data_IF_026972678200
#
_entry.id   IF_026972678200
#
_cell.length_a   1.000
_cell.length_b   1.000
_cell.length_c   1.000
_cell.angle_alpha   90.00
_cell.angle_beta   90.00
_cell.angle_gamma   90.00
#
_symmetry.space_group_name_H-M   'P 1'
#
loop_
_entity.id
_entity.type
_entity.pdbx_description
1 polymer ?
#
# COMPACT_ATOMS: atom_id res chain seq x y z
N UNK A 1 -19.57 18.67 42.26
CA UNK A 1 -19.23 18.83 40.87
C UNK A 1 -18.10 18.24 40.85
N UNK A 2 -18.27 16.96 40.17
CA UNK A 2 -16.86 16.06 40.39
C UNK A 2 -16.54 16.30 39.00
N UNK A 3 -15.09 16.57 38.43
CA UNK A 3 -14.49 16.14 37.37
C UNK A 3 -14.75 14.99 36.89
N UNK A 4 -14.94 14.78 35.51
CA UNK A 4 -14.76 13.60 35.38
C UNK A 4 -13.28 13.67 34.81
N UNK A 5 -12.59 12.59 34.96
CA UNK A 5 -11.58 11.92 35.39
C UNK A 5 -11.42 11.48 33.78
N UNK A 6 -10.52 12.01 32.88
CA UNK A 6 -10.27 11.74 32.08
C UNK A 6 -9.75 10.68 31.67
N UNK A 7 -10.31 9.58 31.29
CA UNK A 7 -9.36 7.87 31.29
C UNK A 7 -8.56 7.85 29.92
N UNK A 8 -7.29 7.97 30.49
CA UNK A 8 -6.27 8.28 29.48
C UNK A 8 -6.48 7.19 28.56
N UNK A 9 -6.28 7.26 26.60
CA UNK A 9 -6.41 6.36 25.83
C UNK A 9 -5.82 4.97 26.73
N UNK A 10 -6.05 3.95 26.17
CA UNK A 10 -5.60 2.29 26.18
C UNK A 10 -4.24 2.45 25.06
N UNK A 11 -3.36 1.86 25.46
CA UNK A 11 -1.75 1.16 24.75
C UNK A 11 -2.66 1.19 22.85
N UNK A 12 -3.53 0.75 22.99
CA UNK A 12 -4.30 0.37 21.80
C UNK A 12 -3.95 1.84 21.12
N UNK A 13 -5.25 2.37 21.87
CA UNK A 13 -5.67 3.31 20.93
C UNK A 13 -4.64 4.85 20.73
N UNK A 14 -3.45 4.44 21.68
CA UNK A 14 -2.43 5.50 21.39
C UNK A 14 -1.70 4.90 20.08
N UNK A 15 -1.37 3.51 20.00
CA UNK A 15 -1.00 3.14 18.63
C UNK A 15 -1.28 3.77 17.32
N UNK A 16 -2.74 4.11 17.55
CA UNK A 16 -3.56 4.38 16.26
C UNK A 16 -3.90 5.63 16.04
N UNK A 17 -3.53 6.54 17.37
CA UNK A 17 -4.10 8.39 16.99
C UNK A 17 -2.73 9.01 17.58
N UNK A 18 -1.50 8.27 18.47
CA UNK A 18 -0.42 9.09 18.77
C UNK A 18 0.96 8.65 18.06
N UNK A 19 1.00 9.21 17.05
CA UNK A 19 2.36 8.91 16.32
C UNK A 19 3.52 9.04 16.95
N UNK A 20 4.07 9.62 17.49
CA UNK A 20 5.28 9.59 18.47
C UNK A 20 5.55 8.32 18.92
N UNK A 21 4.47 7.94 19.85
CA UNK A 21 4.24 6.74 20.27
C UNK A 21 4.34 5.62 19.44
N UNK A 22 3.48 5.88 18.65
CA UNK A 22 4.21 4.48 17.15
C UNK A 22 4.83 4.58 17.01
N UNK A 23 5.55 5.63 16.49
CA UNK A 23 7.22 5.07 16.15
C UNK A 23 7.96 5.17 17.32
N UNK A 24 8.21 5.35 18.42
CA UNK A 24 8.74 5.10 19.69
C UNK A 24 8.67 3.26 19.86
N UNK A 25 7.40 2.70 19.38
CA UNK A 25 7.18 1.70 19.87
C UNK A 25 7.27 0.26 18.53
N UNK A 26 7.56 1.07 17.34
CA UNK A 26 7.56 0.47 16.26
C UNK A 26 8.60 -0.43 15.68
N UNK A 27 9.78 -0.10 16.18
CA UNK A 27 10.89 -1.53 16.80
C UNK A 27 10.36 -2.76 17.19
N UNK A 28 9.97 -2.40 18.26
CA UNK A 28 9.51 -3.55 19.16
C UNK A 28 7.96 -4.16 18.23
N UNK A 29 6.94 -3.71 17.81
CA UNK A 29 5.92 -3.81 17.14
C UNK A 29 6.45 -4.73 15.82
N UNK A 30 7.64 -4.50 15.02
CA UNK A 30 8.07 -4.95 13.68
C UNK A 30 8.63 -6.40 14.08
N UNK A 31 9.61 -6.14 15.51
CA UNK A 31 10.25 -7.97 15.82
C UNK A 31 8.88 -8.39 16.38
N UNK A 32 7.75 -8.05 17.19
CA UNK A 32 6.79 -8.81 17.61
C UNK A 32 5.63 -9.46 16.27
N UNK A 33 5.91 -8.79 15.10
CA UNK A 33 5.12 -9.34 14.11
C UNK A 33 5.85 -10.43 13.47
N UNK A 34 7.38 -9.89 13.09
CA UNK A 34 8.41 -10.66 12.53
C UNK A 34 8.22 -12.14 13.13
N UNK A 35 8.42 -12.17 14.79
CA UNK A 35 8.02 -13.76 15.39
C UNK A 35 6.97 -14.55 15.02
N UNK A 36 5.55 -13.72 15.09
CA UNK A 36 4.46 -14.15 14.40
C UNK A 36 4.34 -15.12 13.00
N UNK A 37 4.96 -14.27 12.41
CA UNK A 37 5.07 -14.95 10.70
C UNK A 37 6.42 -15.90 10.87
N UNK A 38 7.14 -16.31 12.02
CA UNK A 38 7.84 -17.28 11.93
C UNK A 38 7.05 -18.68 12.16
N UNK A 39 5.94 -18.53 13.49
CA UNK A 39 4.89 -19.16 13.92
C UNK A 39 3.93 -19.77 13.11
N UNK A 40 3.53 -18.37 12.04
CA UNK A 40 2.30 -18.77 11.14
C UNK A 40 2.64 -17.81 9.65
N UNK A 41 3.26 -19.03 8.81
CA UNK A 41 3.85 -18.18 7.39
C UNK A 41 2.64 -17.78 6.84
N UNK A 42 1.62 -17.81 6.56
CA UNK A 42 0.17 -17.08 6.11
C UNK A 42 -0.20 -16.12 7.02
N UNK A 43 0.28 -15.97 8.27
CA UNK A 43 0.16 -14.58 8.78
C UNK A 43 -0.22 -13.44 7.58
N UNK A 44 0.62 -13.07 6.93
CA UNK A 44 0.33 -12.10 5.74
C UNK A 44 -0.90 -11.97 5.14
N UNK A 45 -1.16 -13.27 4.23
CA UNK A 45 -2.64 -13.57 3.83
C UNK A 45 -3.26 -13.96 4.19
N UNK A 46 -3.85 -14.33 5.31
CA UNK A 46 -4.52 -13.70 6.18
C UNK A 46 -5.01 -12.51 6.51
N UNK A 47 -4.01 -11.84 7.12
CA UNK A 47 -4.45 -10.40 7.43
C UNK A 47 -5.02 -9.53 6.27
N UNK A 48 -4.57 -9.81 4.84
CA UNK A 48 -4.77 -9.02 3.66
C UNK A 48 -6.42 -9.95 3.90
N UNK A 49 -6.74 -11.17 3.71
CA UNK A 49 -8.08 -11.65 3.52
C UNK A 49 -8.77 -10.76 4.67
N UNK A 50 -8.78 -10.91 5.59
CA UNK A 50 -9.68 -9.99 6.77
C UNK A 50 -9.69 -8.65 6.22
N UNK A 51 -8.23 -7.97 6.00
CA UNK A 51 -8.88 -6.19 5.57
C UNK A 51 -9.87 -6.34 3.96
N UNK A 52 -9.36 -7.44 3.20
CA UNK A 52 -10.63 -6.93 1.85
C UNK A 52 -11.81 -7.71 2.70
N UNK A 53 -11.68 -8.34 3.33
CA UNK A 53 -13.80 -9.14 3.71
C UNK A 53 -14.20 -7.77 4.39
N UNK A 54 -13.44 -7.28 5.44
CA UNK A 54 -14.06 -6.25 5.99
C UNK A 54 -14.13 -4.95 5.18
N UNK A 55 -14.59 -5.15 3.99
CA UNK A 55 -14.43 -3.68 3.05
C UNK A 55 -15.01 -4.44 2.23
N UNK A 56 -15.79 -6.12 2.12
CA UNK A 56 -16.59 -6.61 1.05
C UNK A 56 -17.82 -5.13 0.56
N UNK A 57 -18.17 -4.23 1.03
CA UNK A 57 -19.28 -3.41 0.65
C UNK A 57 -18.96 -2.36 -0.05
N UNK A 58 -17.62 -2.22 -0.48
CA UNK A 58 -17.06 -0.91 -0.57
C UNK A 58 -16.31 -0.98 -2.38
N UNK A 59 -16.34 -0.06 -2.98
CA UNK A 59 -16.27 -0.25 -4.40
C UNK A 59 -14.49 -0.27 -4.92
N UNK A 60 -13.84 0.72 -3.86
CA UNK A 60 -12.56 0.73 -4.14
C UNK A 60 -11.62 0.70 -2.11
N UNK A 61 -10.58 0.02 -2.04
CA UNK A 61 -9.98 -0.72 -0.94
C UNK A 61 -8.96 0.06 -1.66
N UNK A 62 -8.01 1.07 -0.67
CA UNK A 62 -6.56 1.62 -0.74
C UNK A 62 -6.01 1.32 0.17
N UNK A 63 -5.22 0.17 0.34
CA UNK A 63 -4.21 -0.52 1.31
C UNK A 63 -2.89 0.42 1.34
N UNK A 64 -2.70 0.90 2.21
CA UNK A 64 -1.03 2.30 1.88
C UNK A 64 -0.27 1.51 2.96
N UNK A 65 1.22 1.89 2.77
CA UNK A 65 2.15 0.88 3.17
C UNK A 65 2.63 -0.33 3.37
N UNK A 66 2.00 -0.71 2.31
CA UNK A 66 2.47 -1.91 1.80
C UNK A 66 3.98 -2.26 1.40
N UNK A 67 4.67 -3.22 2.44
CA UNK A 67 5.94 -3.19 2.13
C UNK A 67 6.57 -4.73 1.15
N UNK A 68 5.73 -5.52 0.50
CA UNK A 68 6.13 -6.81 0.01
C UNK A 68 6.96 -6.35 -1.20
N UNK A 69 7.06 -7.28 -1.56
CA UNK A 69 7.95 -6.81 -3.01
C UNK A 69 6.79 -6.58 -4.11
N UNK A 70 6.46 -7.69 -4.36
CA UNK A 70 5.66 -8.59 -5.44
C UNK A 70 3.63 -8.54 -4.92
N UNK A 71 3.16 -7.37 -3.80
CA UNK A 71 1.87 -7.75 -3.69
C UNK A 71 0.92 -8.08 -4.36
N UNK A 72 0.65 -7.71 -5.98
CA UNK A 72 0.04 -8.24 -6.54
C UNK A 72 0.53 -9.82 -7.18
N UNK A 73 1.80 -9.72 -7.19
CA UNK A 73 1.69 -11.73 -7.68
C UNK A 73 1.74 -12.29 -6.93
N UNK A 74 1.80 -11.82 -5.32
CA UNK A 74 1.74 -12.74 -4.89
C UNK A 74 -0.04 -13.22 -3.48
N UNK A 75 -0.56 -11.76 -4.19
CA UNK A 75 -1.88 -11.47 -3.52
C UNK A 75 -3.12 -11.92 -4.41
N UNK A 76 -2.76 -11.40 -5.49
CA UNK A 76 -4.23 -11.48 -6.45
C UNK A 76 -4.67 -12.72 -7.01
N UNK A 77 -4.38 -13.97 -6.87
CA UNK A 77 -4.76 -15.14 -6.55
C UNK A 77 -5.76 -15.16 -5.24
N UNK A 78 -5.88 -14.41 -3.86
CA UNK A 78 -6.41 -14.87 -3.46
C UNK A 78 -8.03 -13.80 -3.25
N UNK A 79 -7.73 -12.61 -4.29
CA UNK A 79 -9.02 -12.04 -4.20
C UNK A 79 -9.45 -11.97 -5.67
N UNK A 80 -10.36 -13.35 -6.33
CA UNK A 80 -10.55 -13.62 -7.77
C UNK A 80 -11.51 -12.52 -8.12
N UNK A 81 -12.67 -12.20 -7.25
CA UNK A 81 -13.70 -11.70 -7.57
C UNK A 81 -13.20 -9.96 -7.27
N UNK A 82 -11.73 -9.55 -7.29
CA UNK A 82 -11.54 -8.01 -7.11
C UNK A 82 -9.93 -7.73 -7.91
N UNK A 83 -10.09 -6.75 -8.90
CA UNK A 83 -8.96 -6.39 -9.35
C UNK A 83 -7.80 -5.67 -8.22
N UNK A 84 -6.74 -6.54 -8.06
CA UNK A 84 -5.73 -6.36 -7.33
C UNK A 84 -4.54 -5.40 -7.93
N UNK A 85 -4.52 -4.15 -7.68
CA UNK A 85 -3.38 -3.28 -8.68
C UNK A 85 -2.16 -2.69 -7.05
N UNK A 86 -0.82 -2.67 -7.68
CA UNK A 86 -0.28 -1.80 -7.01
C UNK A 86 0.64 -0.95 -7.57
N UNK A 87 0.16 0.21 -6.56
CA UNK A 87 0.55 1.42 -7.28
C UNK A 87 2.25 2.00 -6.67
N UNK A 88 3.20 1.99 -7.02
CA UNK A 88 4.44 2.48 -6.68
C UNK A 88 4.31 4.11 -6.98
N UNK A 89 4.65 4.48 -5.79
CA UNK A 89 4.78 6.60 -5.20
C UNK A 89 6.46 6.35 -5.70
N UNK A 90 7.09 6.83 -6.40
CA UNK A 90 8.56 7.24 -6.49
C UNK A 90 8.52 9.14 -5.64
N UNK A 91 9.37 9.67 -6.02
CA UNK A 91 10.18 11.01 -5.57
C UNK A 91 11.42 11.04 -5.38
N UNK A 92 11.91 12.08 -6.36
CA UNK A 92 13.52 12.12 -6.01
C UNK A 92 14.35 12.48 -4.41
N UNK A 93 15.27 12.04 -4.20
CA UNK A 93 16.18 12.51 -3.38
C UNK A 93 15.49 14.07 -2.85
N UNK A 94 16.24 15.24 -3.64
CA UNK A 94 15.88 16.69 -3.73
C UNK A 94 14.32 16.68 -2.95
N UNK A 95 13.58 16.01 -3.27
CA UNK A 95 11.97 16.58 -3.21
C UNK A 95 11.74 15.97 -1.94
N UNK A 96 12.11 14.64 -1.54
CA UNK A 96 12.16 13.79 -0.81
C UNK A 96 12.93 14.94 0.61
N UNK A 97 13.62 15.39 0.28
CA UNK A 97 14.65 16.03 1.80
C UNK A 97 13.92 17.58 1.66
N UNK A 98 13.25 18.12 0.92
CA UNK A 98 12.54 19.55 0.72
C UNK A 98 11.45 18.94 1.30
N UNK A 99 10.82 18.22 1.42
CA UNK A 99 9.26 17.49 2.01
C UNK A 99 9.82 17.76 3.32
N UNK A 100 10.74 16.72 3.80
CA UNK A 100 11.69 16.92 5.12
C UNK A 100 12.26 18.21 5.70
N UNK A 101 12.41 18.74 5.09
CA UNK A 101 12.69 20.06 5.66
C UNK A 101 12.16 21.23 5.65
N UNK A 102 10.80 21.38 5.18
CA UNK A 102 9.98 22.31 5.51
C UNK A 102 9.09 21.78 6.70
N UNK A 103 9.23 20.48 7.54
CA UNK A 103 8.29 20.91 8.78
C UNK A 103 8.86 20.77 9.79
N UNK A 104 10.45 21.79 9.81
CA UNK A 104 10.86 22.42 10.58
C UNK A 104 10.68 24.05 10.59
N UNK A 105 9.87 24.51 11.03
CA UNK A 105 9.49 25.87 11.19
C UNK A 105 10.47 26.56 12.47
N UNK A 106 11.53 27.63 12.41
CA UNK A 106 11.79 28.25 12.75
C UNK A 106 12.13 28.27 14.60
N UNK A 107 13.24 27.68 14.80
CA UNK A 107 14.32 28.73 15.40
C UNK A 107 15.68 27.91 15.69
N UNK A 108 16.43 28.52 14.98
CA UNK A 108 17.96 28.24 14.84
C UNK A 108 18.45 28.36 13.87
N UNK A 109 18.80 29.38 13.05
CA UNK A 109 20.22 29.37 11.89
C UNK A 109 21.07 28.86 12.72
N UNK A 110 21.95 27.76 12.49
CA UNK A 110 23.29 27.56 12.60
C UNK A 110 24.02 27.00 11.07
N UNK A 111 24.36 27.99 10.41
CA UNK A 111 25.62 28.19 9.15
C UNK A 111 26.07 26.85 9.92
N UNK A 112 26.35 25.24 9.32
CA UNK A 112 27.46 24.67 9.35
C UNK A 112 27.38 23.98 8.28
N UNK A 113 28.37 24.42 7.29
CA UNK A 113 28.97 23.53 6.00
C UNK A 113 29.50 22.32 6.95
N UNK A 114 28.52 21.41 5.85
CA UNK A 114 28.33 19.90 6.59
C UNK A 114 30.10 19.28 5.52
N UNK A 115 31.18 19.78 6.22
CA UNK A 115 32.02 18.75 5.34
C UNK A 115 32.28 16.73 5.80
N UNK A 116 32.25 16.66 4.80
CA UNK A 116 32.11 15.15 4.68
C UNK A 116 33.29 14.11 5.58
N UNK A 117 32.66 13.95 6.67
CA UNK A 117 33.06 12.80 7.40
C UNK A 117 32.88 11.59 7.63
N UNK A 118 33.13 10.51 6.41
CA UNK A 118 32.88 8.91 7.24
C UNK A 118 33.69 8.96 8.57
N UNK A 119 32.45 7.94 8.79
CA UNK A 119 32.29 6.99 10.12
C UNK A 119 31.90 6.86 11.41
N UNK A 120 30.40 5.63 11.08
CA UNK A 120 30.15 4.83 12.25
C UNK A 120 28.90 5.15 12.49
N UNK A 121 28.65 3.35 12.01
CA UNK A 121 27.73 2.54 12.60
C UNK A 121 26.54 2.44 12.07
N UNK A 122 25.77 1.88 11.05
CA UNK A 122 24.34 1.34 11.23
C UNK A 122 22.98 1.99 11.11
N UNK A 123 23.56 3.09 9.85
CA UNK A 123 21.82 3.03 9.26
C UNK A 123 21.92 2.06 8.07
N UNK A 124 21.05 1.42 8.38
CA UNK A 124 20.62 0.69 7.08
C UNK A 124 20.94 1.35 5.76
N UNK A 125 21.63 0.77 4.98
CA UNK A 125 22.10 1.27 3.38
C UNK A 125 20.71 0.86 2.87
N UNK A 126 19.94 2.09 2.47
CA UNK A 126 19.24 2.10 1.40
C UNK A 126 20.52 2.56 0.13
N UNK A 127 21.44 1.46 -0.08
CA UNK A 127 21.97 1.65 -0.92
C UNK A 127 20.46 0.74 -2.11
N UNK A 128 20.21 1.31 -2.54
CA UNK A 128 19.02 0.99 -3.80
C UNK A 128 19.87 -0.34 -4.89
N UNK A 129 19.98 -0.89 -4.17
CA UNK A 129 20.82 -2.82 -5.03
C UNK A 129 19.44 -2.87 -5.89
N UNK A 130 19.68 -2.07 -6.95
CA UNK A 130 18.40 -2.21 -8.08
C UNK A 130 18.82 -3.30 -8.80
N UNK A 131 18.36 -4.42 -7.68
CA UNK A 131 18.63 -5.91 -8.17
C UNK A 131 17.34 -5.22 -9.11
N UNK A 132 17.25 -5.19 -10.58
CA UNK A 132 16.16 -5.15 -11.52
C UNK A 132 15.16 -6.70 -10.57
N UNK A 133 14.27 -6.29 -10.07
CA UNK A 133 13.73 -7.07 -10.03
C UNK A 133 12.60 -7.37 -11.03
N UNK A 134 12.77 -8.81 -11.68
CA UNK A 134 11.81 -8.68 -12.93
C UNK A 134 10.38 -8.56 -13.11
N UNK A 135 9.83 -7.94 -11.67
CA UNK A 135 8.88 -7.50 -11.40
C UNK A 135 8.20 -6.49 -12.40
N UNK A 136 7.05 -6.06 -12.48
CA UNK A 136 6.71 -5.10 -13.18
C UNK A 136 5.38 -4.93 -12.19
N UNK A 137 5.41 -3.52 -11.68
CA UNK A 137 4.60 -2.86 -10.95
C UNK A 137 3.33 -2.26 -11.54
N UNK A 138 1.83 -2.50 -11.47
CA UNK A 138 0.68 -2.04 -12.54
C UNK A 138 0.80 -0.44 -12.29
N UNK A 139 1.52 -0.35 -11.61
CA UNK A 139 1.35 1.38 -12.13
C UNK A 139 2.39 2.11 -11.17
N UNK A 140 3.21 3.35 -11.87
CA UNK A 140 3.80 4.14 -11.00
C UNK A 140 3.82 5.40 -11.81
N UNK A 141 3.67 6.25 -10.11
CA UNK A 141 3.58 7.65 -9.82
C UNK A 141 4.51 8.27 -9.58
N UNK A 142 5.04 9.44 -10.56
CA UNK A 142 6.17 9.98 -9.93
C UNK A 142 5.58 11.60 -8.89
N UNK A 143 5.74 11.61 -8.12
CA UNK A 143 5.42 12.59 -6.93
C UNK A 143 6.42 13.40 -6.42
N UNK A 144 6.57 14.55 -7.92
CA UNK A 144 7.75 15.24 -8.14
C UNK A 144 7.08 16.57 -7.57
N UNK A 145 6.05 16.66 -8.25
CA UNK A 145 5.02 18.13 -7.94
C UNK A 145 4.38 18.05 -6.77
N UNK A 146 4.32 19.25 -6.49
CA UNK A 146 3.31 19.35 -5.54
C UNK A 146 2.23 20.38 -5.94
N UNK A 147 1.09 19.82 -5.33
CA UNK A 147 -0.69 20.04 -5.38
C UNK A 147 -0.89 18.80 -6.00
N UNK A 148 -2.61 18.83 -6.18
CA UNK A 148 -3.01 17.53 -6.49
C UNK A 148 -3.39 17.59 -8.30
N UNK A 149 -3.19 18.52 -8.46
CA UNK A 149 -3.69 18.20 -10.28
C UNK A 149 -2.55 17.27 -10.88
N UNK A 150 -1.71 16.83 -11.07
CA UNK A 150 -0.67 15.82 -11.62
C UNK A 150 -1.20 14.48 -11.18
N UNK A 151 -1.77 14.04 -9.66
CA UNK A 151 -2.27 13.13 -9.42
C UNK A 151 -3.63 12.94 -9.50
N UNK A 152 -4.47 14.00 -9.61
CA UNK A 152 -6.18 13.81 -10.26
C UNK A 152 -5.71 13.22 -11.80
N UNK A 153 -4.96 13.92 -12.72
CA UNK A 153 -4.81 13.80 -14.03
C UNK A 153 -4.55 12.20 -14.13
N UNK A 154 -3.12 11.71 -13.30
CA UNK A 154 -3.12 10.24 -13.28
C UNK A 154 -4.14 9.65 -13.04
N UNK A 155 -5.16 9.49 -11.87
CA UNK A 155 -5.82 8.94 -11.35
C UNK A 155 -7.17 9.04 -12.73
N UNK A 156 -7.28 10.31 -13.56
CA UNK A 156 -8.24 10.15 -14.67
C UNK A 156 -7.99 9.04 -15.62
N UNK A 157 -6.29 9.18 -16.02
CA UNK A 157 -6.20 8.34 -16.86
C UNK A 157 -5.64 6.67 -16.60
N UNK A 158 -5.22 6.25 -15.67
CA UNK A 158 -4.93 5.26 -15.07
C UNK A 158 -5.70 4.37 -14.18
N UNK A 159 -6.77 4.94 -13.28
CA UNK A 159 -7.43 4.90 -12.29
C UNK A 159 -8.96 4.46 -11.96
N UNK A 160 -8.98 5.39 -12.72
CA UNK A 160 -10.68 5.60 -13.33
C UNK A 160 -11.46 5.16 -14.33
N UNK A 161 -10.70 4.89 -15.54
CA UNK A 161 -11.09 3.77 -16.02
C UNK A 161 -11.28 2.33 -16.07
N UNK A 162 -10.67 1.73 -14.72
CA UNK A 162 -11.10 0.37 -14.32
C UNK A 162 -12.00 0.49 -13.40
N UNK A 163 -12.83 1.52 -13.06
CA UNK A 163 -14.43 1.74 -12.63
C UNK A 163 -15.15 1.98 -13.67
N UNK A 164 -14.83 2.36 -14.66
CA UNK A 164 -15.63 2.36 -15.71
C UNK A 164 -16.95 1.08 -16.18
N UNK A 165 -18.90 1.62 -16.03
CA UNK A 165 -19.33 0.94 -16.21
C UNK A 165 -19.36 -0.22 -17.54
N UNK A 166 -18.44 0.64 -18.48
CA UNK A 166 -18.18 -0.75 -19.92
C UNK A 166 -17.83 -2.06 -19.20
N UNK A 167 -16.44 -1.50 -18.11
CA UNK A 167 -16.05 -2.86 -17.61
C UNK A 167 -17.05 -3.76 -16.60
N UNK A 168 -18.18 -3.15 -15.99
CA UNK A 168 -18.71 -3.90 -15.64
C UNK A 168 -20.15 -4.81 -16.37
N UNK A 169 -20.05 -4.01 -17.71
CA UNK A 169 -20.86 -4.23 -18.92
C UNK A 169 -20.66 -5.56 -19.25
N UNK A 170 -19.14 -5.39 -19.55
CA UNK A 170 -18.34 -6.63 -19.62
C UNK A 170 -18.53 -7.42 -19.02
N UNK A 171 -17.92 -7.58 -17.69
CA UNK A 171 -18.20 -8.86 -16.78
C UNK A 171 -19.50 -9.03 -16.69
N UNK A 172 -20.24 -8.78 -16.59
CA UNK A 172 -21.91 -9.40 -16.96
C UNK A 172 -21.91 -10.01 -18.25
N UNK A 173 -20.90 -9.87 -19.38
CA UNK A 173 -21.01 -10.52 -20.53
C UNK A 173 -20.39 -12.10 -20.50
N UNK A 174 -19.54 -12.02 -19.53
CA UNK A 174 -18.44 -13.68 -19.27
C UNK A 174 -19.49 -14.30 -18.50
N UNK A 175 -20.24 -15.62 -19.26
CA UNK A 175 -21.22 -16.20 -18.69
C UNK A 175 -20.26 -17.58 -17.57
N UNK A 176 -20.38 -17.28 -16.39
CA UNK A 176 -19.65 -18.28 -15.67
C UNK A 176 -20.52 -20.00 -16.13
N UNK A 177 -19.24 -20.80 -16.38
CA UNK A 177 -19.66 -22.19 -16.74
C UNK A 177 -19.40 -23.13 -15.71
N UNK A 178 -20.00 -23.59 -14.71
CA UNK A 178 -19.57 -24.80 -13.81
C UNK A 178 -19.23 -26.37 -14.19
N UNK A 179 -18.43 -26.44 -13.56
CA UNK A 179 -18.10 -28.08 -13.88
C UNK A 179 -17.06 -27.91 -15.31
N UNK A 180 -16.48 -27.27 -15.81
CA UNK A 180 -15.99 -27.16 -17.01
C UNK A 180 -14.41 -26.89 -16.94
N UNK A 181 -13.14 -27.37 -17.60
CA UNK A 181 -13.36 -28.58 -18.20
C UNK A 181 -13.93 -29.63 -17.12
N UNK A 182 -13.74 -29.77 -16.08
CA UNK A 182 -13.93 -30.54 -14.78
C UNK A 182 -14.90 -30.51 -13.58
N UNK A 183 -15.37 -30.89 -12.71
CA UNK A 183 -15.98 -31.07 -11.77
C UNK A 183 -15.21 -30.15 -10.73
N UNK A 184 -16.01 -28.89 -10.15
CA UNK A 184 -15.12 -28.20 -9.14
C UNK A 184 -14.55 -27.13 -9.64
N UNK A 185 -14.34 -27.28 -11.31
CA UNK A 185 -14.03 -25.69 -11.79
C UNK A 185 -15.28 -24.56 -12.29
N UNK A 186 -15.00 -23.26 -11.89
CA UNK A 186 -16.10 -22.38 -12.60
C UNK A 186 -15.35 -21.14 -13.58
N UNK A 187 -15.43 -22.00 -14.78
CA UNK A 187 -14.84 -21.85 -16.78
C UNK A 187 -15.69 -20.30 -16.68
N UNK A 188 -15.17 -19.34 -16.98
CA UNK A 188 -15.56 -18.38 -17.69
C UNK A 188 -14.97 -18.17 -19.05
N UNK A 189 -16.04 -17.92 -19.78
CA UNK A 189 -16.12 -18.02 -21.02
C UNK A 189 -15.69 -16.36 -21.68
N UNK A 190 -15.10 -16.55 -22.54
CA UNK A 190 -15.26 -14.61 -23.77
C UNK A 190 -15.71 -14.91 -24.70
N UNK A 191 -16.24 -16.12 -25.34
CA UNK A 191 -15.90 -15.70 -27.01
C UNK A 191 -17.63 -14.81 -27.35
N UNK A 192 -18.57 -14.64 -26.20
CA UNK A 192 -19.49 -13.79 -26.71
C UNK A 192 -19.69 -12.20 -26.88
N UNK A 193 -18.03 -11.99 -26.37
CA UNK A 193 -17.98 -11.03 -25.94
C UNK A 193 -18.00 -9.71 -27.23
N UNK A 194 -17.55 -10.55 -27.94
CA UNK A 194 -17.21 -9.50 -29.76
C UNK A 194 -18.54 -10.02 -30.64
N UNK A 195 -19.16 -10.37 -30.41
CA UNK A 195 -20.33 -11.09 -31.02
C UNK A 195 -21.91 -9.24 -30.33
N UNK A 196 -21.86 -8.76 -29.74
CA UNK A 196 -23.19 -7.85 -28.88
C UNK A 196 -22.47 -6.93 -28.63
#
# INVERSE_FOLDING_TARGET
>A
MSDPVLKSPSPVSRVYRDRAYKEQHRPALTTFFKEQMRQQPRLPEKHFLNVVSDAADMDVLVITGMRDEAPTATLSHLVSNSRLLDLRVTASEKTRQARRKCQINDNYRHNHDCKNDNRGSNGSNCKSNSTTLDYRHSLVFDNEATGDEVIKRFADQYLIPLLHEDLERLANMVVPMPNFPRPGIEFRHVLNIAQR
#
